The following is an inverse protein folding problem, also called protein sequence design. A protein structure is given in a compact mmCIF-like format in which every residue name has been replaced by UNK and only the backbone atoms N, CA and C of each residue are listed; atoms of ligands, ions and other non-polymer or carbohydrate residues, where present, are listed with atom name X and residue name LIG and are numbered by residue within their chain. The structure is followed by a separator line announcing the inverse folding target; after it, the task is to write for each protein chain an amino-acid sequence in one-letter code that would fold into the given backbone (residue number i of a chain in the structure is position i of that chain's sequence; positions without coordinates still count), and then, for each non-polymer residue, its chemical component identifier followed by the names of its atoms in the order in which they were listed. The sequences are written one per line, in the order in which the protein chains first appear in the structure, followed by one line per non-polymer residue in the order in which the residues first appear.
data_IF_509332680449
#
_entry.id   IF_509332680449
#
_cell.length_a   1.000
_cell.length_b   1.000
_cell.length_c   1.000
_cell.angle_alpha   90.00
_cell.angle_beta   90.00
_cell.angle_gamma   90.00
#
_symmetry.space_group_name_H-M   'P 1'
#
loop_
_entity.id
_entity.type
_entity.pdbx_description
1 polymer ?
#
# COMPACT_ATOMS: atom_id res chain seq x y z
N UNK A 1 18.56 33.79 -45.05
CA UNK A 1 18.24 33.24 -43.72
C UNK A 1 16.93 32.47 -43.42
N UNK A 2 17.24 31.27 -43.71
CA UNK A 2 16.60 30.51 -43.68
C UNK A 2 17.22 28.74 -42.66
N UNK A 3 16.24 28.26 -41.67
CA UNK A 3 15.53 27.29 -41.76
C UNK A 3 14.90 26.83 -40.86
N UNK A 4 13.39 26.25 -40.67
CA UNK A 4 12.83 25.61 -39.74
C UNK A 4 13.32 25.68 -38.25
N UNK A 5 11.88 25.23 -37.50
CA UNK A 5 10.93 25.19 -36.53
C UNK A 5 11.49 23.52 -36.05
N UNK A 6 11.73 22.67 -35.06
CA UNK A 6 12.04 21.99 -34.24
C UNK A 6 10.71 21.73 -33.38
N UNK A 7 9.51 21.55 -33.60
CA UNK A 7 8.34 20.89 -32.84
C UNK A 7 9.12 19.61 -31.45
N UNK A 8 9.20 20.09 -30.87
CA UNK A 8 10.11 19.09 -29.80
C UNK A 8 8.75 18.37 -28.51
N UNK A 9 8.27 17.61 -29.47
CA UNK A 9 7.64 16.40 -28.42
C UNK A 9 7.60 16.43 -26.74
N UNK A 10 6.19 16.49 -26.66
CA UNK A 10 5.62 16.61 -24.91
C UNK A 10 6.03 14.83 -24.71
N UNK A 11 7.14 14.84 -23.86
CA UNK A 11 7.57 13.60 -22.98
C UNK A 11 7.05 14.05 -21.94
N UNK A 12 5.72 13.09 -22.07
CA UNK A 12 4.61 12.93 -20.64
C UNK A 12 5.46 11.51 -19.84
N UNK A 13 6.72 12.31 -19.46
CA UNK A 13 6.97 11.59 -18.44
C UNK A 13 6.08 11.18 -17.63
N UNK A 14 5.90 9.80 -17.32
CA UNK A 14 5.35 9.53 -16.50
C UNK A 14 6.30 8.86 -15.18
N UNK A 15 6.30 10.17 -14.23
CA UNK A 15 7.08 10.16 -13.43
C UNK A 15 6.58 9.19 -12.07
N UNK A 16 6.93 8.00 -12.58
CA UNK A 16 7.26 7.34 -11.41
C UNK A 16 7.84 8.34 -9.73
N UNK A 17 7.04 8.70 -9.16
CA UNK A 17 7.53 9.30 -8.05
C UNK A 17 7.66 8.30 -7.26
N UNK A 18 9.55 7.78 -7.09
CA UNK A 18 9.65 7.39 -6.35
C UNK A 18 8.90 7.57 -5.02
N UNK A 19 8.08 7.31 -4.10
CA UNK A 19 7.94 8.21 -2.58
C UNK A 19 8.63 7.64 -1.77
N UNK A 20 9.15 8.72 -0.87
CA UNK A 20 9.63 8.52 0.45
C UNK A 20 8.35 7.33 1.00
N UNK A 21 9.74 6.21 0.94
CA UNK A 21 9.25 5.00 1.05
C UNK A 21 7.96 5.55 2.85
N UNK A 22 6.86 5.30 2.53
CA UNK A 22 5.90 5.47 3.59
C UNK A 22 6.57 4.41 4.63
N UNK A 23 7.11 4.14 5.57
CA UNK A 23 7.42 2.91 6.40
C UNK A 23 6.91 3.00 7.45
N UNK A 24 5.24 3.61 6.81
CA UNK A 24 4.30 3.24 8.69
C UNK A 24 4.47 2.23 9.04
N UNK A 25 4.87 1.88 10.28
CA UNK A 25 4.21 0.80 11.09
C UNK A 25 5.15 -0.98 10.52
N UNK A 26 6.25 -0.52 9.30
CA UNK A 26 7.16 -1.85 9.19
C UNK A 26 7.45 -2.92 10.26
N UNK A 27 7.93 -2.25 11.42
CA UNK A 27 8.15 -2.72 12.76
C UNK A 27 6.92 -3.65 13.30
N UNK A 28 6.28 -3.15 13.67
CA UNK A 28 4.62 -3.37 14.57
C UNK A 28 4.18 -4.49 13.28
N UNK A 29 4.27 -3.83 12.23
CA UNK A 29 3.54 -5.34 11.54
C UNK A 29 4.34 -6.21 11.27
N UNK A 30 5.76 -6.56 10.95
CA UNK A 30 6.57 -7.54 10.81
C UNK A 30 6.44 -8.43 12.33
N UNK A 31 6.99 -7.67 13.22
CA UNK A 31 6.96 -8.29 14.81
C UNK A 31 5.98 -9.15 15.37
N UNK A 32 4.19 -8.71 14.34
CA UNK A 32 2.74 -9.06 14.56
C UNK A 32 2.26 -7.97 15.14
N UNK A 33 2.54 -7.14 16.13
CA UNK A 33 2.19 -6.43 17.40
C UNK A 33 1.06 -5.36 16.24
N UNK A 34 -0.25 -6.01 16.12
CA UNK A 34 -1.27 -5.63 15.06
C UNK A 34 -1.76 -4.46 15.79
N UNK A 35 -1.54 -4.05 16.95
CA UNK A 35 -2.85 -3.34 17.79
C UNK A 35 -1.33 -1.97 17.54
N UNK A 36 -0.14 -1.82 17.86
CA UNK A 36 0.73 -1.19 17.54
C UNK A 36 0.71 -0.67 16.54
N UNK A 37 0.72 -1.72 15.27
CA UNK A 37 0.69 -1.09 13.77
C UNK A 37 -0.54 0.08 13.61
N UNK A 38 -1.89 -0.56 13.99
CA UNK A 38 -3.37 0.41 13.71
C UNK A 38 -2.72 1.63 14.35
N UNK A 39 -2.72 2.04 15.50
CA UNK A 39 -2.28 2.57 16.22
C UNK A 39 -1.51 4.03 15.69
N UNK A 40 -0.49 3.25 15.64
CA UNK A 40 0.96 3.92 15.18
C UNK A 40 -0.19 4.76 13.54
N UNK A 41 0.12 3.61 12.14
CA UNK A 41 -0.73 4.53 11.11
C UNK A 41 -1.77 4.98 11.11
N UNK A 42 -2.65 5.52 11.96
CA UNK A 42 -3.41 5.96 12.63
C UNK A 42 -3.13 7.31 12.93
N UNK A 43 -2.28 7.29 13.87
CA UNK A 43 -1.68 8.65 14.69
C UNK A 43 -1.06 9.13 13.34
N UNK A 44 -0.06 8.45 12.14
CA UNK A 44 0.85 9.23 11.45
C UNK A 44 0.04 9.68 10.20
N UNK A 45 -1.65 9.86 10.12
CA UNK A 45 -2.42 10.21 9.15
C UNK A 45 -2.15 11.66 8.94
N UNK A 46 -1.41 12.24 9.48
CA UNK A 46 -1.47 14.35 8.90
C UNK A 46 -0.93 14.68 7.88
N UNK A 47 -2.16 14.35 6.95
CA UNK A 47 -1.83 15.15 5.24
C UNK A 47 -2.05 14.05 4.35
N UNK A 48 -1.57 12.48 4.51
CA UNK A 48 -1.62 12.01 3.71
C UNK A 48 -2.66 10.31 3.84
N UNK A 49 -3.95 10.64 4.42
CA UNK A 49 -4.55 9.66 4.70
C UNK A 49 -4.75 8.70 3.77
N UNK A 50 -5.22 9.37 2.23
CA UNK A 50 -5.26 8.48 1.33
C UNK A 50 -4.21 7.64 0.26
N UNK A 51 -2.82 7.82 1.15
CA UNK A 51 -1.21 7.67 0.45
C UNK A 51 -1.75 5.86 0.41
N UNK A 52 -1.73 5.00 -0.85
CA UNK A 52 -1.58 3.57 -1.14
C UNK A 52 -1.10 2.52 -0.44
N UNK A 53 0.49 3.11 0.00
CA UNK A 53 0.87 2.13 0.99
C UNK A 53 0.17 2.41 2.58
N UNK A 54 -0.22 3.13 2.84
CA UNK A 54 -0.64 3.59 4.06
C UNK A 54 -2.07 2.97 4.31
N UNK A 55 -3.17 3.40 3.22
CA UNK A 55 -4.02 2.24 3.37
C UNK A 55 -4.03 0.65 3.22
N UNK A 56 -2.62 0.19 2.42
CA UNK A 56 -2.30 -1.25 2.58
C UNK A 56 -2.10 -1.60 3.69
N UNK A 57 -1.04 -1.04 4.40
CA UNK A 57 -0.61 -1.58 5.76
C UNK A 57 -1.81 -1.63 6.95
N UNK A 58 -2.52 -0.76 6.75
CA UNK A 58 -3.65 -0.94 7.52
C UNK A 58 -4.93 -1.59 7.09
N UNK A 59 -4.73 -2.00 5.85
CA UNK A 59 -5.90 -3.08 5.93
C UNK A 59 -5.06 -4.49 6.13
N UNK A 60 -3.97 -4.58 6.20
CA UNK A 60 -3.12 -5.80 6.40
C UNK A 60 -3.13 -5.68 8.06
N UNK A 61 -3.13 -4.64 8.66
CA UNK A 61 -3.30 -4.64 10.39
C UNK A 61 -4.61 -4.82 10.60
N UNK A 62 -5.82 -4.51 10.13
CA UNK A 62 -7.14 -5.11 10.46
C UNK A 62 -7.26 -6.48 9.77
N UNK A 63 -7.02 -6.76 8.59
CA UNK A 63 -6.86 -8.48 8.50
C UNK A 63 -6.40 -9.74 9.41
N UNK A 64 -5.36 -8.86 9.73
CA UNK A 64 -4.57 -9.94 11.02
C UNK A 64 -5.21 -9.69 12.21
N UNK A 65 -6.15 -8.16 12.74
CA UNK A 65 -7.17 -8.33 13.83
C UNK A 65 -8.38 -8.86 13.72
N UNK A 66 -8.79 -9.40 12.22
CA UNK A 66 -9.95 -10.34 11.90
C UNK A 66 -10.75 -9.08 11.64
N UNK A 67 -10.56 -7.77 11.50
CA UNK A 67 -11.47 -6.60 10.96
C UNK A 67 -11.47 -7.14 9.67
N UNK A 68 -12.28 -8.30 8.61
CA UNK A 68 -11.76 -8.17 7.26
C UNK A 68 -12.99 -7.28 6.60
N UNK A 69 -13.75 -6.51 7.38
CA UNK A 69 -14.46 -5.53 6.27
C UNK A 69 -14.19 -4.08 6.41
N UNK A 70 -13.62 -4.00 7.44
CA UNK A 70 -11.99 -2.63 7.73
C UNK A 70 -11.29 -2.51 6.78
N UNK A 71 -10.16 -4.33 6.52
CA UNK A 71 -9.29 -4.53 5.97
C UNK A 71 -9.83 -3.93 4.52
N UNK A 72 -11.14 -4.65 3.84
CA UNK A 72 -11.36 -4.71 2.42
C UNK A 72 -11.70 -3.24 2.11
N UNK A 73 -12.15 -2.26 2.96
CA UNK A 73 -12.38 -1.04 2.61
C UNK A 73 -11.24 -0.40 2.56
N UNK A 74 -9.89 -0.69 2.82
CA UNK A 74 -8.49 0.43 2.77
C UNK A 74 -8.23 -0.42 1.24
N UNK A 75 -7.93 -1.69 1.42
CA UNK A 75 -7.44 -2.33 -0.11
C UNK A 75 -8.29 -1.50 -1.05
N UNK A 76 -10.06 -1.89 -1.17
CA UNK A 76 -10.27 -1.07 -2.30
C UNK A 76 -10.12 0.40 -2.44
N UNK A 77 -9.55 1.25 -1.36
CA UNK A 77 -9.21 2.44 -1.38
C UNK A 77 -8.27 2.70 -1.84
N UNK A 78 -7.31 2.02 -1.72
CA UNK A 78 -5.69 1.60 -2.46
C UNK A 78 -5.93 1.25 -3.84
N UNK A 79 -6.71 0.49 -4.22
CA UNK A 79 -6.88 0.11 -5.44
C UNK A 79 -7.93 1.43 -6.58
N UNK A 80 -8.50 2.05 -5.65
CA UNK A 80 -9.37 3.42 -6.65
C UNK A 80 -7.87 4.66 -6.78
N UNK A 81 -7.04 4.41 -5.53
CA UNK A 81 -6.04 5.79 -5.32
C UNK A 81 -5.57 6.39 -6.99
N UNK A 82 -5.87 7.50 -7.54
CA UNK A 82 -5.13 8.52 -8.43
C UNK A 82 -3.57 8.10 -8.58
N UNK A 83 -2.95 7.94 -7.26
CA UNK A 83 -1.72 7.91 -6.97
C UNK A 83 -1.51 6.54 -7.37
N UNK A 84 -0.18 6.34 -8.03
CA UNK A 84 0.75 4.53 -8.36
C UNK A 84 1.52 5.06 -7.76
N UNK A 85 1.92 4.35 -6.55
CA UNK A 85 3.48 4.25 -6.33
C UNK A 85 4.10 2.86 -6.72
N UNK A 86 5.15 2.67 -6.91
CA UNK A 86 6.38 1.28 -6.52
C UNK A 86 6.24 0.89 -5.10
N UNK A 87 5.89 0.19 -4.78
CA UNK A 87 6.13 -0.56 -2.84
C UNK A 87 6.38 -1.80 -3.06
N UNK A 88 7.90 -1.95 -1.80
CA UNK A 88 8.50 -2.81 -1.89
C UNK A 88 7.57 -3.96 -0.86
N UNK A 89 7.80 -5.17 -1.50
CA UNK A 89 6.85 -6.46 -0.16
C UNK A 89 7.56 -6.91 0.56
N UNK A 90 7.20 -7.33 1.44
CA UNK A 90 8.25 -8.34 2.56
C UNK A 90 9.26 -9.87 1.91
N UNK A 91 8.58 -9.58 0.90
CA UNK A 91 9.56 -10.79 0.04
C UNK A 91 11.31 -9.72 -0.84
N UNK A 92 10.85 -8.47 -0.54
CA UNK A 92 11.80 -7.76 -1.79
C UNK A 92 11.69 -7.23 -2.95
N UNK A 93 10.77 -7.81 -3.24
CA UNK A 93 9.79 -7.68 -4.76
C UNK A 93 9.31 -6.22 -4.92
N UNK A 94 9.04 -5.32 -5.90
CA UNK A 94 8.70 -3.86 -6.05
C UNK A 94 7.45 -4.69 -6.50
N UNK A 95 6.29 -4.36 -6.57
CA UNK A 95 5.26 -3.78 -7.06
C UNK A 95 4.31 -2.40 -7.30
N UNK A 96 3.23 -2.50 -8.10
CA UNK A 96 2.43 -1.32 -8.31
C UNK A 96 1.50 -1.20 -7.02
N UNK A 97 1.28 -0.11 -6.49
CA UNK A 97 0.43 -0.43 -5.53
C UNK A 97 -1.05 -0.53 -5.44
N UNK A 98 -1.59 -0.37 -6.76
CA UNK A 98 -2.89 -1.16 -6.80
C UNK A 98 -2.82 -2.85 -7.43
N UNK A 99 -2.08 -2.90 -8.03
CA UNK A 99 -1.59 -4.82 -7.86
C UNK A 99 -1.24 -5.02 -6.64
N UNK A 100 -0.68 -4.63 -5.57
CA UNK A 100 -0.70 -4.83 -4.35
C UNK A 100 -1.33 -5.40 -3.62
N UNK A 101 -2.68 -4.08 -3.73
CA UNK A 101 -4.13 -3.69 -3.37
C UNK A 101 -4.81 -5.20 -3.30
N UNK A 102 -4.88 -4.94 -5.17
CA UNK A 102 -5.59 -6.08 -5.74
C UNK A 102 -5.09 -7.63 -4.93
N UNK A 103 -3.81 -8.17 -4.72
CA UNK A 103 -3.37 -9.01 -4.33
C UNK A 103 -3.79 -9.19 -2.85
N UNK A 104 -3.63 -7.98 -2.26
CA UNK A 104 -4.33 -8.09 -1.04
C UNK A 104 -5.62 -8.50 -0.30
N UNK A 105 -6.61 -8.01 -1.42
CA UNK A 105 -7.87 -8.29 -1.45
C UNK A 105 -7.73 -10.11 -1.85
N UNK A 106 -7.26 -10.18 -2.59
CA UNK A 106 -7.70 -12.07 -3.07
C UNK A 106 -7.44 -12.61 -1.53
N UNK A 107 -5.77 -12.49 -1.01
CA UNK A 107 -5.28 -13.15 0.16
C UNK A 107 -6.65 -12.71 1.30
N UNK A 108 -7.09 -12.00 1.43
CA UNK A 108 -8.31 -11.25 2.61
C UNK A 108 -9.22 -12.67 1.99
N UNK A 109 -10.23 -12.40 0.95
CA UNK A 109 -11.26 -13.25 0.47
C UNK A 109 -10.64 -14.83 0.56
N UNK A 110 -9.27 -15.37 0.23
CA UNK A 110 -9.21 -16.51 1.11
C UNK A 110 -8.45 -16.73 2.29
N UNK A 111 -9.18 -15.81 3.30
CA UNK A 111 -8.87 -15.90 4.73
C UNK A 111 -7.22 -16.06 5.13
N UNK A 112 -6.02 -15.82 4.23
CA UNK A 112 -4.73 -15.93 4.32
C UNK A 112 -3.92 -14.99 5.33
N UNK A 113 -4.88 -14.31 5.90
CA UNK A 113 -4.45 -13.60 7.01
C UNK A 113 -4.46 -14.21 8.32
N UNK A 114 -5.28 -14.82 8.63
CA UNK A 114 -5.99 -15.71 9.67
C UNK A 114 -5.28 -16.77 10.31
N UNK A 115 -4.23 -16.96 9.56
CA UNK A 115 -3.82 -18.23 9.25
C UNK A 115 -2.57 -17.94 10.04
N UNK A 116 -2.09 -16.84 10.69
CA UNK A 116 -0.80 -17.05 11.17
C UNK A 116 -0.85 -17.11 12.84
N UNK A 117 -1.95 -16.86 13.64
CA UNK A 117 -2.47 -16.72 14.46
C UNK A 117 -2.71 -17.82 15.65
N UNK A 118 -2.93 -19.02 14.66
CA UNK A 118 -3.23 -20.79 15.64
C UNK A 118 -1.78 -21.11 15.41
N UNK A 119 -0.21 -21.12 14.95
CA UNK A 119 0.43 -22.08 15.13
C UNK A 119 1.37 -21.48 16.25
N UNK A 120 0.38 -20.30 17.32
CA UNK A 120 1.70 -20.26 18.64
C UNK A 120 0.53 -20.65 19.66
N UNK A 121 0.05 -21.42 19.88
CA UNK A 121 -0.52 -21.81 21.16
C UNK A 121 -0.11 -23.30 21.55
#
# INVERSE_FOLDING_TARGET
MAVTALIASLLMAQATVEAPAVEVAYDELTSGDTAAAIAKIEREAEGDADHPARLINLGIAYARAGRAEDARAMFKAAVRSEQRYRLETASGDWMDSRDLARRALAMLDQGAFASTQFASR
#
